data_IF_370420222934
#
_entry.id   IF_370420222934
#
_cell.length_a   1.000
_cell.length_b   1.000
_cell.length_c   1.000
_cell.angle_alpha   90.00
_cell.angle_beta   90.00
_cell.angle_gamma   90.00
#
_symmetry.space_group_name_H-M   'P 1'
#
loop_
_entity.id
_entity.type
_entity.pdbx_description
1 polymer ?
#
# COMPACT_ATOMS: atom_id res chain seq x y z
N UNK A 1 -7.26 5.82 -53.30
CA UNK A 1 -7.26 6.84 -52.35
C UNK A 1 -7.41 6.49 -50.95
N UNK A 2 -6.45 7.18 -50.08
CA UNK A 2 -6.36 6.50 -48.91
C UNK A 2 -7.83 7.39 -48.20
N UNK A 3 -8.50 6.72 -47.33
CA UNK A 3 -9.46 7.74 -46.38
C UNK A 3 -8.97 7.96 -45.27
N UNK A 4 -9.50 8.90 -44.73
CA UNK A 4 -8.91 9.47 -43.58
C UNK A 4 -9.68 8.55 -42.22
N UNK A 5 -9.04 8.37 -41.33
CA UNK A 5 -9.56 7.52 -40.20
C UNK A 5 -10.57 8.29 -39.19
N UNK A 6 -11.04 7.80 -38.42
CA UNK A 6 -12.17 8.43 -37.25
C UNK A 6 -11.49 9.64 -36.74
N UNK A 7 -10.42 9.65 -35.82
CA UNK A 7 -9.19 10.12 -35.28
C UNK A 7 -9.58 11.43 -36.20
N UNK A 8 -9.09 11.23 -37.45
CA UNK A 8 -8.94 12.91 -38.14
C UNK A 8 -10.73 13.40 -38.13
N UNK A 9 -11.33 12.84 -38.68
CA UNK A 9 -12.87 13.42 -38.62
C UNK A 9 -13.33 13.96 -37.64
N UNK A 10 -12.96 13.39 -36.36
CA UNK A 10 -13.17 13.81 -34.86
C UNK A 10 -12.49 14.89 -34.98
N UNK A 11 -11.14 14.97 -35.30
CA UNK A 11 -10.34 16.22 -34.69
C UNK A 11 -10.91 17.35 -35.89
N UNK A 12 -11.13 17.07 -37.03
CA UNK A 12 -11.77 18.23 -38.08
C UNK A 12 -12.90 19.05 -36.79
N UNK A 13 -14.33 17.84 -37.03
CA UNK A 13 -15.57 18.81 -36.02
C UNK A 13 -14.99 19.34 -34.65
N UNK A 14 -14.16 18.56 -33.90
CA UNK A 14 -13.36 19.54 -32.75
C UNK A 14 -12.70 20.77 -32.59
N UNK A 15 -12.43 21.36 -34.41
CA UNK A 15 -11.52 21.84 -34.49
C UNK A 15 -9.91 22.33 -34.58
N UNK A 16 -9.39 20.53 -33.77
CA UNK A 16 -8.27 20.41 -33.51
C UNK A 16 -7.30 20.28 -34.62
N UNK A 17 -7.66 20.10 -35.71
CA UNK A 17 -6.63 20.39 -36.70
C UNK A 17 -6.22 21.39 -37.46
N UNK A 18 -4.78 21.42 -37.59
CA UNK A 18 -4.04 22.44 -38.42
C UNK A 18 -4.73 23.35 -39.53
N UNK A 19 -4.72 23.98 -39.81
CA UNK A 19 -5.62 25.07 -41.13
C UNK A 19 -5.04 23.94 -42.24
N UNK A 20 -4.11 24.04 -42.75
CA UNK A 20 -3.80 22.84 -43.78
C UNK A 20 -4.29 21.58 -44.26
N UNK A 21 -4.04 21.15 -43.03
CA UNK A 21 -5.00 19.46 -42.76
C UNK A 21 -6.06 19.69 -43.00
N UNK A 22 -6.89 20.49 -41.96
CA UNK A 22 -8.23 21.13 -42.31
C UNK A 22 -9.32 20.88 -43.36
N UNK A 23 -7.77 21.85 -44.17
CA UNK A 23 -8.36 22.28 -45.55
C UNK A 23 -8.65 20.90 -46.75
N UNK A 24 -7.43 20.18 -46.38
CA UNK A 24 -6.83 18.75 -47.49
C UNK A 24 -8.70 18.34 -47.12
N UNK A 25 -8.83 17.95 -45.50
CA UNK A 25 -9.79 16.84 -45.57
C UNK A 25 -11.01 17.37 -45.96
N UNK A 26 -11.49 18.45 -46.02
CA UNK A 26 -12.70 19.23 -46.32
C UNK A 26 -12.92 19.01 -47.98
N UNK A 27 -11.52 19.25 -48.77
CA UNK A 27 -11.84 18.83 -49.93
C UNK A 27 -11.85 17.95 -50.49
N UNK A 28 -10.94 16.75 -49.45
CA UNK A 28 -11.58 15.39 -49.86
C UNK A 28 -12.88 14.88 -49.63
N UNK A 29 -13.58 15.60 -48.52
CA UNK A 29 -14.93 15.20 -47.82
C UNK A 29 -16.02 15.66 -49.38
N UNK A 30 -15.67 16.76 -50.24
CA UNK A 30 -16.67 17.44 -51.05
C UNK A 30 -16.66 16.50 -52.54
N UNK A 31 -15.37 15.58 -52.36
CA UNK A 31 -15.65 14.72 -53.65
C UNK A 31 -15.74 13.44 -53.06
N UNK A 32 -15.82 12.76 -51.54
CA UNK A 32 -15.93 11.60 -51.11
C UNK A 32 -17.44 11.53 -49.86
N UNK A 33 -18.51 11.11 -51.16
CA UNK A 33 -19.78 10.82 -50.24
C UNK A 33 -19.48 9.35 -48.92
N UNK A 34 -18.28 8.64 -49.10
CA UNK A 34 -18.62 7.96 -47.82
C UNK A 34 -17.96 8.09 -46.75
N UNK A 35 -17.12 9.63 -46.68
CA UNK A 35 -16.60 10.72 -46.10
C UNK A 35 -17.12 11.55 -45.13
N UNK A 36 -18.07 11.69 -46.03
CA UNK A 36 -18.90 12.87 -46.13
C UNK A 36 -20.18 11.97 -44.87
N UNK A 37 -21.03 10.62 -45.16
CA UNK A 37 -21.87 10.22 -44.39
C UNK A 37 -21.55 9.70 -43.07
N UNK A 38 -20.28 9.53 -43.17
CA UNK A 38 -19.21 9.73 -41.46
C UNK A 38 -19.18 10.68 -41.08
N UNK A 39 -18.88 11.89 -41.85
CA UNK A 39 -18.91 12.88 -40.68
C UNK A 39 -20.47 13.48 -40.66
N UNK A 40 -21.55 13.45 -40.95
CA UNK A 40 -22.74 13.51 -40.28
C UNK A 40 -23.22 12.32 -39.56
N UNK A 41 -22.46 11.49 -39.24
CA UNK A 41 -22.93 9.81 -38.01
C UNK A 41 -22.47 11.29 -36.96
N UNK A 42 -21.17 10.54 -36.86
CA UNK A 42 -19.98 12.34 -35.72
C UNK A 42 -21.02 13.52 -35.51
N UNK A 43 -21.36 13.83 -36.63
CA UNK A 43 -21.94 15.15 -35.90
C UNK A 43 -23.53 14.88 -35.46
N UNK A 44 -24.37 13.98 -35.81
CA UNK A 44 -25.74 13.47 -35.25
C UNK A 44 -24.85 13.10 -33.82
N UNK A 45 -24.12 11.86 -33.59
CA UNK A 45 -23.79 11.42 -31.95
C UNK A 45 -23.24 12.70 -31.26
N UNK A 46 -22.61 13.99 -31.48
CA UNK A 46 -21.83 14.63 -31.19
C UNK A 46 -23.02 15.91 -30.46
N UNK A 47 -24.05 16.28 -31.46
CA UNK A 47 -25.51 16.85 -30.79
C UNK A 47 -26.27 15.99 -29.81
N UNK A 48 -25.98 14.61 -29.84
CA UNK A 48 -26.91 13.61 -29.06
C UNK A 48 -26.31 14.16 -27.92
N UNK A 49 -24.87 13.86 -27.85
CA UNK A 49 -24.07 13.98 -26.50
C UNK A 49 -24.28 14.92 -25.87
N UNK A 50 -24.32 16.14 -26.61
CA UNK A 50 -24.45 17.51 -26.00
C UNK A 50 -25.91 17.65 -26.02
N UNK A 51 -26.91 17.40 -26.12
CA UNK A 51 -28.49 17.18 -25.83
C UNK A 51 -28.56 16.62 -24.64
N UNK A 52 -27.63 15.61 -23.82
CA UNK A 52 -27.83 14.57 -22.89
C UNK A 52 -26.63 15.28 -21.90
N UNK A 53 -26.10 16.23 -22.44
CA UNK A 53 -25.20 16.47 -21.69
C UNK A 53 -26.13 17.06 -20.31
N UNK A 54 -25.31 16.80 -18.52
CA UNK A 54 -25.98 17.05 -17.98
C UNK A 54 -25.68 18.84 -17.86
N UNK A 55 -26.58 19.34 -17.71
CA UNK A 55 -26.57 21.01 -17.31
C UNK A 55 -25.12 21.17 -16.45
N UNK A 56 -24.16 22.70 -16.67
CA UNK A 56 -23.55 22.81 -15.96
C UNK A 56 -23.79 23.57 -14.84
N UNK A 57 -25.14 23.80 -14.24
CA UNK A 57 -25.36 24.08 -13.18
C UNK A 57 -25.43 23.31 -12.06
N UNK A 58 -25.34 21.71 -12.76
CA UNK A 58 -25.27 20.27 -11.67
C UNK A 58 -23.67 20.14 -11.55
N UNK A 59 -23.12 20.88 -11.69
CA UNK A 59 -21.79 21.05 -11.54
C UNK A 59 -20.87 22.22 -10.70
N UNK A 60 -21.69 23.18 -10.61
CA UNK A 60 -21.76 24.30 -9.94
C UNK A 60 -21.48 24.00 -8.69
N UNK A 61 -21.73 22.97 -7.96
CA UNK A 61 -21.11 23.11 -6.06
C UNK A 61 -20.15 21.94 -5.91
N UNK A 62 -18.53 22.53 -6.30
CA UNK A 62 -17.47 21.42 -5.94
C UNK A 62 -17.69 20.65 -5.12
N UNK A 63 -17.31 19.55 -5.75
CA UNK A 63 -17.37 17.91 -4.60
C UNK A 63 -19.17 17.68 -4.40
N UNK A 64 -20.17 18.12 -5.12
CA UNK A 64 -21.22 17.55 -4.55
C UNK A 64 -21.99 16.22 -5.68
N UNK A 65 -21.23 16.96 -6.90
CA UNK A 65 -21.07 15.89 -8.04
C UNK A 65 -20.85 14.98 -8.02
N UNK A 66 -19.49 14.81 -7.87
CA UNK A 66 -18.38 13.77 -7.63
C UNK A 66 -19.17 12.40 -6.39
N UNK A 67 -19.39 13.41 -5.19
CA UNK A 67 -19.98 12.47 -3.72
C UNK A 67 -21.50 11.81 -4.46
N UNK A 68 -22.12 12.48 -5.28
CA UNK A 68 -23.18 11.70 -5.65
C UNK A 68 -23.14 10.61 -7.01
N UNK A 69 -21.79 10.69 -7.97
CA UNK A 69 -21.71 9.98 -8.79
C UNK A 69 -21.30 8.87 -7.93
N UNK A 70 -20.26 8.85 -7.23
CA UNK A 70 -19.44 7.80 -6.15
C UNK A 70 -20.80 7.19 -5.82
N UNK A 71 -21.42 7.81 -5.06
CA UNK A 71 -22.97 6.92 -4.75
C UNK A 71 -23.77 6.57 -5.34
N UNK A 72 -23.86 6.19 -7.12
CA UNK A 72 -24.65 6.07 -7.99
C UNK A 72 -23.33 4.75 -8.30
N UNK A 73 -21.97 5.24 -8.70
CA UNK A 73 -21.47 4.35 -9.00
C UNK A 73 -21.05 2.23 -8.19
N UNK A 74 -21.42 2.88 -6.49
CA UNK A 74 -21.34 1.97 -5.86
C UNK A 74 -22.75 0.67 -5.94
N UNK A 75 -23.26 0.77 -6.66
CA UNK A 75 -24.29 -0.79 -7.18
C UNK A 75 -24.58 -0.36 -8.65
N UNK A 76 -24.99 -1.62 -9.45
CA UNK A 76 -24.99 -3.50 -9.04
C UNK A 76 -24.19 -3.98 -9.68
N UNK A 77 -23.60 -4.92 -9.00
CA UNK A 77 -23.00 -6.41 -9.92
C UNK A 77 -22.40 -7.01 -10.58
N UNK A 78 -21.73 -8.16 -10.19
CA UNK A 78 -20.28 -8.88 -10.72
C UNK A 78 -18.75 -8.12 -11.48
N UNK A 79 -18.32 -8.26 -10.17
CA UNK A 79 -17.09 -9.00 -10.43
C UNK A 79 -16.43 -9.96 -9.22
N UNK A 80 -16.24 -11.30 -9.53
CA UNK A 80 -15.68 -11.79 -8.17
C UNK A 80 -13.97 -11.61 -8.82
N UNK A 81 -13.85 -10.64 -7.80
CA UNK A 81 -12.19 -10.14 -7.54
C UNK A 81 -12.55 -11.39 -6.55
N UNK A 82 -11.29 -12.03 -6.40
CA UNK A 82 -10.77 -12.55 -5.05
C UNK A 82 -10.81 -11.79 -3.82
N UNK A 83 -12.11 -12.16 -2.81
CA UNK A 83 -11.28 -11.46 -1.23
C UNK A 83 -10.34 -11.31 -0.99
N UNK A 84 -9.76 -10.25 -0.91
CA UNK A 84 -8.39 -10.47 0.18
C UNK A 84 -8.46 -10.96 0.96
N UNK A 85 -7.86 -12.23 1.80
CA UNK A 85 -8.21 -13.03 2.90
C UNK A 85 -8.16 -11.75 4.52
N UNK A 86 -7.31 -11.01 4.28
CA UNK A 86 -7.82 -9.46 4.72
C UNK A 86 -8.39 -8.70 4.69
N UNK A 87 -9.11 -8.21 5.05
CA UNK A 87 -10.47 -7.06 4.86
C UNK A 87 -9.96 -5.45 5.12
N UNK A 88 -8.56 -5.32 6.06
CA UNK A 88 -7.96 -4.59 6.90
C UNK A 88 -6.65 -3.17 5.42
N UNK A 89 -6.10 -4.62 4.80
CA UNK A 89 -5.15 -4.68 4.35
C UNK A 89 -5.40 -3.07 3.42
N UNK A 90 -6.16 -3.11 2.06
CA UNK A 90 -6.48 -2.19 1.54
C UNK A 90 -6.73 -0.69 1.99
N UNK A 91 -7.32 -0.69 3.43
CA UNK A 91 -7.71 0.55 4.53
C UNK A 91 -6.23 1.21 4.96
N UNK A 92 -5.10 0.36 4.93
CA UNK A 92 -4.36 0.70 5.81
C UNK A 92 -3.31 2.25 4.89
N UNK A 93 -3.16 2.88 4.90
CA UNK A 93 -2.97 3.78 4.44
C UNK A 93 -1.18 3.91 4.29
N UNK A 94 -0.76 4.15 3.07
CA UNK A 94 0.82 4.07 2.76
C UNK A 94 1.57 4.70 4.04
N UNK A 95 1.28 5.88 4.05
CA UNK A 95 1.70 6.42 5.43
C UNK A 95 2.15 5.45 6.75
N UNK A 96 1.03 4.58 7.11
CA UNK A 96 1.05 3.62 8.35
C UNK A 96 2.08 3.04 7.99
N UNK A 97 2.37 1.97 6.79
CA UNK A 97 3.51 1.21 6.60
C UNK A 97 4.52 1.68 6.33
N UNK A 98 4.84 3.27 5.92
CA UNK A 98 5.91 4.02 5.97
C UNK A 98 6.35 4.42 7.74
N UNK A 99 5.40 4.75 8.62
CA UNK A 99 5.49 5.01 10.14
C UNK A 99 6.53 3.41 10.70
N UNK A 100 5.61 2.52 10.46
CA UNK A 100 5.80 1.26 11.31
C UNK A 100 7.29 0.71 10.31
N UNK A 101 7.62 0.86 9.40
CA UNK A 101 9.46 0.82 8.90
C UNK A 101 10.30 1.43 9.83
N UNK A 102 9.65 3.19 9.51
CA UNK A 102 10.79 4.10 10.39
C UNK A 102 10.34 3.45 11.77
N UNK A 103 9.79 3.39 12.53
CA UNK A 103 9.90 2.83 13.91
C UNK A 103 10.37 1.44 14.04
N UNK A 104 10.28 0.44 13.58
CA UNK A 104 11.26 -0.70 12.96
C UNK A 104 12.58 -0.43 13.12
N UNK A 105 13.32 0.70 11.94
CA UNK A 105 14.45 0.93 11.62
C UNK A 105 15.24 1.74 12.61
N UNK A 106 14.74 2.57 13.10
CA UNK A 106 14.31 3.57 14.58
C UNK A 106 15.33 2.21 15.17
N UNK A 107 15.08 1.27 16.08
CA UNK A 107 14.55 0.52 17.04
C UNK A 107 16.06 -0.10 16.49
N UNK A 108 16.22 -0.90 15.33
CA UNK A 108 17.25 -1.29 14.36
C UNK A 108 18.58 -0.56 14.71
N UNK A 109 18.68 0.66 14.33
CA UNK A 109 19.86 1.69 15.04
C UNK A 109 19.91 1.47 16.60
N UNK A 110 18.87 1.66 17.15
CA UNK A 110 19.52 1.84 18.77
C UNK A 110 19.69 0.88 19.06
N UNK A 111 19.55 -0.62 18.76
CA UNK A 111 19.95 -1.94 18.94
C UNK A 111 21.23 -1.85 19.01
N UNK A 112 21.60 -1.85 17.58
CA UNK A 112 23.33 -1.45 17.05
C UNK A 112 24.08 -0.76 17.41
N UNK A 113 23.12 0.82 18.43
CA UNK A 113 24.83 1.71 19.10
C UNK A 113 24.71 1.01 20.35
N UNK A 114 23.46 0.20 20.61
CA UNK A 114 24.20 -0.41 22.15
C UNK A 114 25.20 -1.50 21.85
N UNK A 115 24.75 -1.87 20.86
CA UNK A 115 25.81 -3.01 21.05
C UNK A 115 27.84 -2.84 20.39
N UNK A 116 27.47 -1.88 19.35
CA UNK A 116 28.93 -0.87 19.43
C UNK A 116 29.39 -0.92 20.91
N UNK A 117 28.50 -0.03 21.93
CA UNK A 117 28.60 0.25 23.12
C UNK A 117 29.21 -0.82 24.11
N UNK A 118 28.09 -1.49 23.85
CA UNK A 118 28.92 -2.87 24.68
C UNK A 118 30.12 -3.73 24.38
N UNK A 119 30.61 -3.56 22.79
CA UNK A 119 32.00 -4.06 22.36
C UNK A 119 32.70 -3.20 23.09
N UNK A 120 32.58 -2.06 23.02
CA UNK A 120 33.77 -1.04 23.70
C UNK A 120 33.57 -1.04 25.03
N UNK A 121 32.92 -1.94 25.85
CA UNK A 121 32.79 -1.76 26.86
C UNK A 121 32.53 -0.40 27.93
N UNK A 122 31.76 0.37 27.09
CA UNK A 122 31.02 1.79 27.93
C UNK A 122 29.72 0.98 28.46
N UNK A 123 29.55 0.17 28.12
CA UNK A 123 28.20 -0.26 28.72
C UNK A 123 27.99 -1.90 28.76
N UNK A 124 27.14 -2.91 30.13
CA UNK A 124 27.00 -4.03 30.05
C UNK A 124 25.75 -4.33 29.85
N UNK A 125 25.11 -4.99 28.56
CA UNK A 125 24.01 -5.07 28.47
C UNK A 125 23.15 -6.44 29.09
N UNK A 126 24.32 -7.22 29.17
CA UNK A 126 23.71 -8.55 30.14
C UNK A 126 23.36 -8.11 31.23
N UNK A 127 24.01 -7.20 32.23
CA UNK A 127 23.54 -6.58 33.48
C UNK A 127 22.31 -5.79 33.52
N UNK A 128 21.92 -5.00 32.93
CA UNK A 128 20.78 -4.39 32.50
C UNK A 128 19.41 -5.56 32.62
N UNK A 129 19.67 -6.66 31.28
CA UNK A 129 18.56 -7.59 31.08
C UNK A 129 18.23 -8.56 32.09
N UNK A 130 19.58 -8.62 32.63
CA UNK A 130 19.43 -9.76 33.72
C UNK A 130 18.50 -8.91 35.03
N UNK A 131 18.94 -7.82 34.88
CA UNK A 131 17.91 -6.70 36.07
C UNK A 131 16.08 -6.81 35.82
N UNK A 132 16.48 -6.08 34.60
CA UNK A 132 14.97 -7.05 33.88
C UNK A 132 14.13 -7.57 33.71
N UNK A 133 14.70 -8.78 34.14
CA UNK A 133 14.23 -10.47 34.01
C UNK A 133 13.84 -10.56 35.61
N UNK A 134 14.65 -10.26 36.53
CA UNK A 134 14.91 -10.50 37.39
C UNK A 134 13.04 -9.11 38.17
N UNK A 135 12.94 -8.05 37.48
CA UNK A 135 11.85 -7.59 37.61
C UNK A 135 11.01 -8.13 37.22
N UNK A 136 10.64 -8.44 35.92
CA UNK A 136 9.73 -9.44 34.91
C UNK A 136 9.14 -10.41 35.79
N UNK A 137 10.10 -11.05 36.27
CA UNK A 137 10.19 -12.30 36.89
C UNK A 137 9.57 -12.30 38.63
N UNK A 138 9.17 -11.27 38.93
CA UNK A 138 8.54 -10.83 40.40
C UNK A 138 7.31 -9.55 39.78
N UNK A 139 7.07 -9.99 38.83
CA UNK A 139 5.75 -8.92 38.52
C UNK A 139 4.40 -9.74 39.23
N UNK A 140 3.95 -9.09 39.73
CA UNK A 140 2.49 -9.43 40.34
C UNK A 140 1.49 -10.05 39.84
N UNK A 141 1.25 -9.62 38.38
CA UNK A 141 0.23 -10.23 37.68
C UNK A 141 1.00 -11.53 36.91
N UNK A 142 2.32 -11.78 36.58
CA UNK A 142 2.88 -13.53 36.43
C UNK A 142 2.58 -14.29 37.22
N UNK A 143 2.60 -13.91 38.84
CA UNK A 143 2.51 -14.33 40.17
C UNK A 143 0.98 -15.19 40.18
N UNK A 144 0.20 -14.17 39.95
CA UNK A 144 -1.22 -14.22 40.30
C UNK A 144 -1.59 -15.23 39.15
N UNK A 145 -0.87 -15.48 37.97
CA UNK A 145 -1.97 -15.59 36.49
C UNK A 145 -0.80 -17.49 36.44
N UNK A 146 0.10 -17.12 35.54
CA UNK A 146 0.95 -17.69 35.40
C UNK A 146 1.85 -18.79 36.11
N UNK A 147 2.30 -18.53 37.55
CA UNK A 147 3.35 -19.64 38.58
C UNK A 147 1.97 -20.02 39.44
N UNK A 148 0.94 -19.61 39.66
CA UNK A 148 0.12 -19.94 40.21
C UNK A 148 -0.71 -21.13 39.49
N UNK A 149 -1.15 -21.17 38.01
CA UNK A 149 -1.12 -22.36 36.94
C UNK A 149 -0.09 -23.45 37.18
N UNK A 150 1.32 -22.94 37.30
CA UNK A 150 2.30 -23.63 37.58
C UNK A 150 2.62 -24.22 38.53
N UNK A 151 2.02 -23.83 39.48
CA UNK A 151 2.48 -24.43 40.52
C UNK A 151 3.73 -23.54 41.43
N UNK A 152 4.58 -22.58 40.40
CA UNK A 152 5.64 -22.04 40.56
C UNK A 152 5.87 -20.80 41.69
N UNK A 153 6.54 -20.32 42.65
CA UNK A 153 7.15 -19.22 43.11
C UNK A 153 7.66 -18.36 42.44
N UNK A 154 7.69 -17.15 42.39
CA UNK A 154 8.20 -16.24 41.77
C UNK A 154 9.64 -16.46 42.09
N UNK A 155 10.73 -16.74 43.42
CA UNK A 155 11.69 -17.07 43.43
C UNK A 155 12.23 -18.77 42.65
N UNK A 156 11.44 -19.83 42.69
CA UNK A 156 11.53 -20.74 41.69
C UNK A 156 11.93 -20.41 39.95
N UNK A 157 11.15 -19.19 39.75
CA UNK A 157 10.88 -18.60 38.14
C UNK A 157 12.18 -17.99 38.10
N UNK A 158 12.17 -17.02 38.80
CA UNK A 158 13.74 -16.37 39.05
C UNK A 158 15.10 -17.37 38.52
N UNK A 159 14.69 -18.96 39.62
CA UNK A 159 15.95 -19.34 39.14
C UNK A 159 16.12 -20.40 38.12
N UNK A 160 15.21 -20.72 37.64
CA UNK A 160 14.86 -21.34 36.29
C UNK A 160 14.94 -20.26 35.30
N UNK A 161 15.07 -19.16 35.39
CA UNK A 161 15.22 -17.91 34.22
C UNK A 161 16.43 -17.21 34.71
N UNK A 162 17.33 -17.24 35.74
CA UNK A 162 18.57 -16.47 36.02
C UNK A 162 19.87 -18.24 36.00
N UNK A 163 19.11 -18.98 36.13
CA UNK A 163 20.09 -19.79 36.69
C UNK A 163 20.90 -20.69 35.46
N UNK A 164 20.31 -21.31 34.22
CA UNK A 164 21.20 -20.71 33.21
C UNK A 164 21.82 -19.65 32.07
N UNK A 165 21.13 -18.74 32.15
CA UNK A 165 21.25 -17.59 31.62
C UNK A 165 23.16 -17.06 32.27
N UNK A 166 23.00 -17.46 33.98
CA UNK A 166 24.36 -16.95 34.56
C UNK A 166 25.16 -17.70 34.21
N UNK A 167 25.26 -19.05 33.70
CA UNK A 167 26.02 -19.76 33.77
C UNK A 167 27.11 -19.52 32.62
N UNK A 168 25.92 -19.12 31.20
CA UNK A 168 26.91 -18.28 30.20
C UNK A 168 27.94 -17.18 30.62
N UNK A 169 28.97 -17.53 30.27
CA UNK A 169 30.08 -16.33 30.82
C UNK A 169 29.57 -14.98 30.01
N UNK A 170 30.27 -14.16 30.35
CA UNK A 170 29.92 -12.52 29.42
C UNK A 170 29.94 -12.74 27.72
N UNK A 171 31.21 -13.73 27.28
CA UNK A 171 30.86 -13.70 25.96
C UNK A 171 29.74 -14.52 25.64
N UNK A 172 29.40 -15.34 25.92
CA UNK A 172 27.72 -15.98 26.00
C UNK A 172 26.88 -15.45 26.06
N UNK A 173 26.35 -14.64 26.87
CA UNK A 173 25.58 -13.66 27.11
C UNK A 173 25.44 -12.63 25.94
N UNK A 174 26.54 -12.09 25.87
CA UNK A 174 26.40 -11.39 24.63
C UNK A 174 26.67 -11.68 22.95
N UNK A 175 26.74 -12.85 22.70
CA UNK A 175 26.33 -13.22 21.68
C UNK A 175 25.37 -14.00 21.75
N UNK A 176 24.34 -14.40 22.54
CA UNK A 176 23.27 -14.87 22.65
C UNK A 176 22.30 -13.87 22.48
N UNK A 177 22.23 -12.09 23.28
CA UNK A 177 21.64 -11.04 23.18
C UNK A 177 21.91 -10.73 21.46
N UNK A 178 23.13 -10.78 20.52
CA UNK A 178 23.24 -9.70 19.41
C UNK A 178 22.43 -11.48 18.75
N UNK A 179 22.84 -12.73 18.62
CA UNK A 179 22.10 -13.56 17.76
C UNK A 179 20.48 -13.35 17.80
N UNK A 180 20.03 -13.25 19.17
CA UNK A 180 18.37 -12.55 19.20
C UNK A 180 17.96 -11.97 18.88
N UNK A 181 18.48 -10.08 18.91
CA UNK A 181 18.55 -9.09 17.79
C UNK A 181 18.05 -9.19 16.97
N UNK A 182 19.11 -9.62 16.18
CA UNK A 182 19.76 -10.06 14.59
C UNK A 182 18.53 -10.81 14.26
N UNK A 183 18.18 -11.87 14.93
CA UNK A 183 17.11 -12.59 14.49
C UNK A 183 15.82 -11.96 14.60
N UNK A 184 15.13 -11.37 15.64
CA UNK A 184 14.08 -10.90 16.13
C UNK A 184 13.60 -9.59 15.03
N UNK A 185 14.92 -8.94 14.57
CA UNK A 185 14.82 -7.78 13.72
C UNK A 185 14.63 -8.31 12.58
N UNK A 186 15.57 -9.46 11.68
CA UNK A 186 15.36 -9.90 10.30
C UNK A 186 14.37 -10.71 10.30
N UNK A 187 13.56 -10.80 11.10
CA UNK A 187 11.95 -11.59 10.72
C UNK A 187 10.99 -10.36 10.31
N UNK A 188 11.41 -9.26 11.72
CA UNK A 188 10.31 -8.37 11.50
C UNK A 188 10.16 -7.10 10.28
N UNK A 189 11.69 -7.03 9.94
CA UNK A 189 12.17 -6.45 8.74
C UNK A 189 11.57 -7.33 7.30
N UNK A 190 11.61 -8.04 7.50
CA UNK A 190 11.08 -9.08 6.19
C UNK A 190 9.48 -9.49 6.26
N UNK A 191 9.16 -9.50 7.23
CA UNK A 191 8.00 -9.30 7.57
C UNK A 191 7.06 -8.23 6.73
N UNK A 192 7.69 -6.87 7.48
CA UNK A 192 7.32 -5.69 6.43
C UNK A 192 7.43 -5.41 4.83
N UNK A 193 8.96 -5.89 4.98
CA UNK A 193 8.94 -6.02 3.25
C UNK A 193 8.30 -6.80 2.50
N UNK A 194 7.81 -8.00 2.87
CA UNK A 194 7.02 -8.62 2.11
C UNK A 194 5.48 -8.14 2.31
N UNK A 195 4.79 -7.70 3.27
CA UNK A 195 3.59 -6.58 3.37
C UNK A 195 3.82 -5.59 2.61
N UNK A 196 4.85 -4.97 2.21
CA UNK A 196 5.09 -3.59 1.51
C UNK A 196 4.89 -4.25 0.09
N UNK A 197 5.61 -5.30 -0.44
CA UNK A 197 5.25 -5.98 -1.93
C UNK A 197 4.18 -6.29 -2.35
N UNK A 198 3.58 -6.75 -1.26
CA UNK A 198 2.59 -7.29 -1.43
C UNK A 198 1.64 -6.51 -1.81
N UNK A 199 1.33 -5.15 -1.14
CA UNK A 199 0.42 -3.73 -1.12
C UNK A 199 0.90 -3.46 -2.13
N UNK A 200 1.84 -3.02 -2.89
CA UNK A 200 2.61 -2.67 -4.05
C UNK A 200 1.79 -3.36 -4.76
N UNK A 201 2.17 -4.62 -5.18
CA UNK A 201 1.30 -5.49 -6.16
C UNK A 201 0.06 -5.36 -6.54
N UNK A 202 -0.94 -5.17 -5.29
CA UNK A 202 -1.86 -5.16 -5.66
C UNK A 202 -2.56 -3.81 -5.36
N UNK A 203 -1.74 -2.47 -5.33
CA UNK A 203 -2.12 -1.19 -5.94
C UNK A 203 -1.24 -1.04 -7.46
N UNK A 204 -0.41 -1.22 -7.86
CA UNK A 204 0.31 -1.71 -9.15
C UNK A 204 -0.44 -2.89 -10.13
N UNK A 205 -1.31 -3.68 -9.88
CA UNK A 205 -1.84 -4.10 -10.39
C UNK A 205 -2.62 -2.81 -11.82
N UNK A 206 -2.45 -3.02 -13.13
CA UNK A 206 -3.07 -1.83 -13.72
C UNK A 206 -4.13 -2.16 -13.96
N UNK A 207 -5.72 -1.83 -13.59
CA UNK A 207 -6.85 -1.82 -14.26
C UNK A 207 -7.09 -2.25 -15.52
N UNK A 208 -6.67 -2.97 -15.39
CA UNK A 208 -7.01 -4.00 -17.08
C UNK A 208 -8.34 -4.11 -17.26
N UNK A 209 -8.96 -3.20 -17.57
CA UNK A 209 -10.57 -3.31 -17.86
C UNK A 209 -10.71 -1.93 -18.56
N UNK A 210 -10.46 -2.16 -19.83
CA UNK A 210 -10.73 -1.30 -20.87
C UNK A 210 -10.34 -1.34 -22.15
N UNK A 211 -9.23 -2.05 -22.55
CA UNK A 211 -8.50 -2.42 -23.71
C UNK A 211 -8.94 -3.33 -24.60
N UNK A 212 -10.01 -4.56 -24.24
CA UNK A 212 -10.42 -5.75 -25.15
C UNK A 212 -11.85 -5.77 -25.69
N UNK A 213 -12.31 -4.59 -26.15
CA UNK A 213 -13.59 -4.50 -26.89
C UNK A 213 -13.70 -3.35 -27.90
N UNK A 214 -12.78 -3.69 -28.69
CA UNK A 214 -13.28 -3.36 -30.18
C UNK A 214 -12.54 -4.36 -31.38
#
# INVERSE_FOLDING_TARGET
>A
MEHPGDVQLQSLEDGELDPDSAQRLRDHIAFCPRCASRLAEWRRLSLLVRETAPSPALFSSEGKFWGRLAGRLKRPGRSSRCRPLWPWVPFMPPVLLGVFNSVAQTLLSAALIIHVLAGLGVFNPASFITQGLIGLARWPLLESTLYRWLGWSSEQAVQVLIGPWSRLGYDGQHALLLLTIVTVLGIVLLLLLVLSLWWAVLWMQPHAHGLRRR
#
